data_IF_737853466208
#
_entry.id   IF_737853466208
#
_cell.length_a   1.000
_cell.length_b   1.000
_cell.length_c   1.000
_cell.angle_alpha   90.00
_cell.angle_beta   90.00
_cell.angle_gamma   90.00
#
_symmetry.space_group_name_H-M   'P 1'
#
loop_
_entity.id
_entity.type
_entity.pdbx_description
1 polymer ?
#
# COMPACT_ATOMS: atom_id res chain seq x y z
N UNK A 1 0.54 8.47 -0.01
CA UNK A 1 1.28 9.42 0.04
C UNK A 1 1.68 9.09 -1.24
N UNK A 2 2.18 10.51 -2.06
CA UNK A 2 2.85 10.72 -3.30
C UNK A 2 1.81 11.31 -4.40
N UNK A 3 1.15 11.69 -3.92
CA UNK A 3 -0.36 12.47 -5.00
C UNK A 3 0.43 13.56 -5.70
N UNK A 4 1.00 14.55 -4.85
CA UNK A 4 2.22 15.74 -5.09
C UNK A 4 3.07 15.70 -6.72
N UNK A 5 3.84 14.35 -5.86
CA UNK A 5 4.58 13.72 -6.45
C UNK A 5 4.44 13.55 -8.22
N UNK A 6 3.22 12.51 -8.39
CA UNK A 6 2.98 12.14 -9.47
C UNK A 6 2.23 13.30 -9.99
N UNK A 7 1.65 14.32 -9.72
CA UNK A 7 0.97 15.33 -10.15
C UNK A 7 2.13 16.55 -10.72
N UNK A 8 3.13 16.55 -9.91
CA UNK A 8 4.38 16.98 -10.57
C UNK A 8 5.49 16.20 -11.61
N UNK A 9 4.68 15.33 -12.13
CA UNK A 9 5.61 14.36 -13.33
C UNK A 9 4.88 14.18 -14.06
N UNK A 10 3.35 14.56 -14.04
CA UNK A 10 2.66 15.12 -15.18
C UNK A 10 2.17 16.15 -15.38
N UNK A 11 3.07 17.49 -14.80
CA UNK A 11 2.53 19.12 -14.85
C UNK A 11 3.00 19.17 -16.74
N UNK A 12 3.57 18.76 -17.11
CA UNK A 12 3.59 18.97 -18.79
C UNK A 12 3.70 17.68 -19.50
N UNK A 13 2.29 17.37 -20.26
CA UNK A 13 2.47 15.84 -20.89
C UNK A 13 3.87 15.65 -21.97
N UNK A 14 4.35 16.82 -22.68
CA UNK A 14 5.68 16.52 -23.22
C UNK A 14 7.08 16.14 -23.04
N UNK A 15 6.69 15.92 -21.75
CA UNK A 15 7.88 16.08 -20.79
C UNK A 15 7.38 14.46 -19.88
N UNK A 16 5.76 14.28 -19.47
CA UNK A 16 5.95 13.44 -18.99
C UNK A 16 5.95 11.45 -19.04
N UNK A 17 7.00 10.47 -18.18
CA UNK A 17 7.56 9.22 -18.14
C UNK A 17 6.62 8.50 -19.16
N UNK A 18 7.19 7.65 -19.75
CA UNK A 18 6.65 6.91 -20.82
C UNK A 18 5.75 5.67 -19.70
N UNK A 19 6.46 5.42 -18.79
CA UNK A 19 5.77 4.73 -17.27
C UNK A 19 5.66 5.59 -16.33
N UNK A 20 4.76 5.30 -15.35
CA UNK A 20 4.72 6.02 -14.13
C UNK A 20 4.04 4.67 -13.17
N UNK A 21 5.00 4.39 -12.16
CA UNK A 21 4.54 3.41 -10.88
C UNK A 21 3.87 4.47 -9.97
N UNK A 22 2.95 4.57 -9.01
CA UNK A 22 2.92 4.69 -8.21
C UNK A 22 2.22 3.85 -7.70
N UNK A 23 2.68 3.68 -6.01
CA UNK A 23 1.69 2.86 -4.99
C UNK A 23 1.47 4.41 -3.83
N UNK A 24 0.35 3.43 -3.01
CA UNK A 24 -0.57 3.67 -2.13
C UNK A 24 -0.10 2.85 -1.14
N UNK A 25 0.29 3.51 0.04
CA UNK A 25 -0.13 2.63 1.48
C UNK A 25 -1.47 3.05 2.13
N UNK A 26 -2.20 3.57 1.90
CA UNK A 26 -3.40 4.37 2.52
C UNK A 26 -4.35 3.05 2.73
N UNK A 27 -4.69 2.31 1.94
CA UNK A 27 -5.41 1.28 2.18
C UNK A 27 -4.88 0.66 3.41
N UNK A 28 -3.55 0.00 3.13
CA UNK A 28 -2.97 -1.01 4.10
C UNK A 28 -3.16 -0.57 5.12
N UNK A 29 -2.91 0.75 5.47
CA UNK A 29 -2.52 1.25 6.72
C UNK A 29 -3.54 1.55 7.61
N UNK A 30 -5.14 1.75 6.58
CA UNK A 30 -6.00 1.96 7.51
C UNK A 30 -6.54 0.29 8.13
N UNK A 31 -6.42 -0.37 6.83
CA UNK A 31 -6.76 -1.78 7.18
C UNK A 31 -5.85 -2.27 8.84
N UNK A 32 -4.70 -2.33 8.68
CA UNK A 32 -3.86 -2.56 9.97
C UNK A 32 -4.20 -1.86 11.21
N UNK A 33 -4.60 -0.49 10.92
CA UNK A 33 -5.08 0.16 12.44
C UNK A 33 -6.67 -0.42 12.52
N UNK A 34 -7.43 -0.39 11.68
CA UNK A 34 -9.22 -0.77 12.32
C UNK A 34 -9.72 -2.05 11.83
N UNK A 35 -8.42 -3.07 11.13
CA UNK A 35 -9.29 -4.19 10.79
C UNK A 35 -9.83 -3.75 9.34
N UNK A 36 -10.38 -5.15 8.56
CA UNK A 36 -11.04 -4.97 7.32
C UNK A 36 -12.55 -5.00 7.78
N UNK A 37 -13.35 -4.67 6.93
CA UNK A 37 -14.81 -3.89 6.98
C UNK A 37 -14.69 -2.77 8.05
N UNK A 38 -13.75 -2.20 8.86
CA UNK A 38 -13.63 -0.87 9.54
C UNK A 38 -14.49 -0.04 8.94
N UNK A 39 -14.82 1.31 9.95
CA UNK A 39 -15.28 2.91 9.43
C UNK A 39 -13.71 2.99 9.00
N UNK A 40 -12.93 2.79 9.63
CA UNK A 40 -11.65 3.45 9.18
C UNK A 40 -10.83 2.68 8.09
N UNK A 41 -11.20 1.65 7.67
CA UNK A 41 -10.65 0.76 6.49
C UNK A 41 -11.45 1.41 5.56
N UNK A 42 -12.56 1.68 5.60
CA UNK A 42 -13.84 2.57 4.64
C UNK A 42 -13.41 4.10 4.38
N UNK A 43 -12.73 4.64 5.56
CA UNK A 43 -12.47 6.10 5.04
C UNK A 43 -10.92 5.58 4.41
N UNK A 44 -10.53 5.07 4.74
CA UNK A 44 -8.62 4.65 4.14
C UNK A 44 -9.33 4.73 2.09
N UNK A 45 -10.17 3.73 1.47
CA UNK A 45 -10.37 3.64 0.50
C UNK A 45 -11.13 4.28 0.07
N UNK A 46 -12.25 5.54 0.82
CA UNK A 46 -12.47 6.86 0.16
C UNK A 46 -11.50 7.51 -0.29
N UNK A 47 -10.65 7.57 0.64
CA UNK A 47 -9.31 8.43 0.52
C UNK A 47 -8.40 8.12 -1.17
N UNK A 48 -8.25 7.19 -0.89
CA UNK A 48 -7.42 6.57 -1.93
C UNK A 48 -8.01 6.84 -3.25
N UNK A 49 -9.66 6.20 -3.50
CA UNK A 49 -10.40 7.00 -4.32
C UNK A 49 -10.19 8.13 -4.84
N UNK A 50 -10.42 8.72 -3.89
CA UNK A 50 -10.43 10.64 -4.23
C UNK A 50 -8.98 10.84 -4.70
N UNK A 51 -8.15 9.97 -4.47
CA UNK A 51 -6.54 10.60 -4.82
C UNK A 51 -6.33 10.29 -6.57
N UNK A 52 -6.98 8.88 -6.26
CA UNK A 52 -6.94 8.70 -7.83
C UNK A 52 -7.88 9.49 -8.75
N UNK A 53 -9.23 9.75 -8.39
CA UNK A 53 -9.99 11.00 -9.51
C UNK A 53 -8.82 11.92 -9.50
N UNK A 54 -8.28 12.51 -8.13
CA UNK A 54 -7.62 14.12 -8.77
C UNK A 54 -6.24 13.79 -9.51
N UNK A 55 -5.75 12.80 -9.61
CA UNK A 55 -5.14 11.99 -10.97
C UNK A 55 -5.32 11.89 -11.92
N UNK A 56 -6.56 11.44 -12.42
CA UNK A 56 -7.63 11.48 -13.39
C UNK A 56 -7.81 12.57 -13.63
N UNK A 57 -8.58 13.65 -13.05
CA UNK A 57 -8.85 14.63 -13.24
C UNK A 57 -7.94 15.71 -13.74
N UNK A 58 -6.71 15.82 -13.28
CA UNK A 58 -5.34 16.41 -13.86
C UNK A 58 -5.11 16.08 -15.24
N UNK A 59 -5.25 14.61 -15.43
CA UNK A 59 -4.59 14.14 -16.95
C UNK A 59 -5.69 14.82 -18.23
N UNK A 60 -7.20 14.58 -17.11
CA UNK A 60 -8.06 15.03 -18.24
C UNK A 60 -7.91 16.58 -18.36
N UNK A 61 -7.60 17.50 -17.87
CA UNK A 61 -7.03 19.06 -17.98
C UNK A 61 -6.23 18.99 -18.58
N UNK A 62 -5.71 18.33 -18.94
CA UNK A 62 -4.39 18.24 -19.88
C UNK A 62 -4.54 17.59 -21.41
N UNK A 63 -5.85 16.85 -21.40
CA UNK A 63 -6.16 16.58 -22.52
C UNK A 63 -5.24 15.48 -22.89
N UNK A 64 -4.81 14.88 -22.30
CA UNK A 64 -4.43 13.59 -22.89
C UNK A 64 -4.89 12.35 -21.34
N UNK A 65 -5.90 12.66 -21.21
CA UNK A 65 -6.76 10.84 -20.15
C UNK A 65 -6.84 10.20 -20.93
N UNK A 66 -7.11 10.18 -22.42
CA UNK A 66 -7.47 9.34 -23.55
C UNK A 66 -6.38 8.48 -23.80
N UNK A 67 -5.36 9.33 -23.97
CA UNK A 67 -3.95 8.52 -24.10
C UNK A 67 -2.76 7.54 -23.26
N UNK A 68 -3.87 7.55 -21.74
CA UNK A 68 -3.04 6.95 -21.21
C UNK A 68 -3.65 5.68 -20.96
N UNK A 69 -2.81 4.41 -20.72
CA UNK A 69 -3.35 3.19 -20.30
C UNK A 69 -2.98 3.25 -18.67
N UNK A 70 -3.75 2.63 -17.66
CA UNK A 70 -3.95 1.82 -16.42
C UNK A 70 -3.85 0.75 -16.12
N UNK A 71 -3.43 0.22 -15.32
CA UNK A 71 -3.23 -1.02 -14.40
C UNK A 71 -3.17 0.12 -13.10
N UNK A 72 -4.62 -0.47 -12.11
CA UNK A 72 -4.97 -0.66 -10.96
C UNK A 72 -4.54 -1.99 -10.47
N UNK A 73 -4.00 -2.34 -9.71
CA UNK A 73 -4.10 -3.39 -8.80
C UNK A 73 -3.28 -3.76 -7.23
N UNK A 74 -3.31 -4.31 -6.67
CA UNK A 74 -2.73 -4.39 -5.83
C UNK A 74 -2.29 -5.42 -5.23
N UNK A 75 -1.37 -5.66 -4.52
CA UNK A 75 -0.15 -6.82 -3.92
C UNK A 75 -0.95 -7.45 -3.09
N UNK A 76 -1.83 -7.02 -1.97
CA UNK A 76 -2.12 -8.55 -1.41
C UNK A 76 -3.94 -8.07 -1.04
N UNK A 77 -4.22 -8.62 -0.61
CA UNK A 77 -5.76 -8.74 0.87
C UNK A 77 -5.82 -8.27 1.76
N UNK A 78 -6.62 -8.38 2.89
CA UNK A 78 -6.48 -8.50 4.41
C UNK A 78 -7.09 -9.12 4.58
N UNK A 79 -7.49 -9.70 6.13
CA UNK A 79 -8.04 -10.40 7.05
C UNK A 79 -8.10 -9.70 8.43
N UNK A 80 -9.32 -10.78 9.02
CA UNK A 80 -9.39 -9.85 10.43
C UNK A 80 -8.47 -11.20 11.32
N UNK A 81 -8.05 -10.34 12.33
CA UNK A 81 -6.91 -11.13 13.31
C UNK A 81 -7.76 -11.43 14.65
N UNK A 82 -7.84 -12.76 14.85
CA UNK A 82 -8.15 -13.39 16.32
C UNK A 82 -7.27 -12.56 17.39
N UNK A 83 -7.46 -11.70 18.56
CA UNK A 83 -6.88 -11.11 19.15
C UNK A 83 -6.58 -12.08 20.15
N UNK A 84 -7.35 -12.98 20.31
CA UNK A 84 -7.09 -14.74 21.22
C UNK A 84 -5.58 -15.42 21.07
N UNK A 85 -5.59 -14.67 19.90
CA UNK A 85 -4.16 -15.82 19.15
C UNK A 85 -2.93 -15.09 19.59
N UNK A 86 -2.13 -15.26 20.24
CA UNK A 86 -1.52 -14.02 20.90
C UNK A 86 0.09 -14.91 20.80
N UNK A 87 0.28 -16.40 20.31
CA UNK A 87 1.31 -17.08 19.45
C UNK A 87 2.55 -16.53 19.56
N UNK A 88 3.62 -16.68 19.89
CA UNK A 88 5.52 -15.96 19.57
C UNK A 88 5.71 -17.31 19.27
N UNK A 89 6.67 -17.25 18.09
CA UNK A 89 7.71 -17.96 17.77
C UNK A 89 9.12 -18.23 18.54
N UNK A 90 8.85 -16.85 19.43
CA UNK A 90 10.52 -17.47 20.58
C UNK A 90 10.55 -18.50 21.36
N UNK A 91 9.81 -18.69 22.13
CA UNK A 91 9.88 -20.00 22.94
C UNK A 91 10.01 -21.15 22.07
N UNK A 92 9.81 -21.94 20.64
CA UNK A 92 10.01 -22.74 19.79
C UNK A 92 11.59 -22.80 19.46
N UNK A 93 11.75 -21.01 19.28
CA UNK A 93 13.06 -20.93 18.60
C UNK A 93 14.74 -20.93 19.31
N UNK A 94 13.86 -20.31 20.87
CA UNK A 94 14.82 -20.79 21.85
C UNK A 94 15.39 -21.79 22.31
N UNK A 95 14.26 -22.82 21.94
CA UNK A 95 14.89 -24.26 22.05
C UNK A 95 15.50 -24.96 20.99
N UNK A 96 15.47 -24.51 20.29
CA UNK A 96 16.83 -24.91 18.78
C UNK A 96 18.00 -24.89 19.59
N UNK A 97 18.20 -23.61 20.45
CA UNK A 97 19.68 -23.70 20.95
C UNK A 97 20.52 -23.33 19.70
N UNK A 98 19.91 -22.55 18.25
CA UNK A 98 20.60 -22.00 16.96
C UNK A 98 20.40 -20.74 17.50
N UNK A 99 21.45 -19.36 17.19
CA UNK A 99 21.62 -18.14 17.36
C UNK A 99 21.15 -17.74 15.78
N UNK A 100 20.05 -16.96 16.06
CA UNK A 100 18.97 -16.22 15.41
C UNK A 100 18.89 -14.59 15.21
N UNK A 101 18.32 -13.90 14.34
CA UNK A 101 18.05 -12.84 14.12
C UNK A 101 16.69 -12.70 13.98
N UNK A 102 15.48 -12.03 14.62
CA UNK A 102 14.46 -12.02 14.53
C UNK A 102 14.66 -10.38 14.31
N UNK A 103 13.72 -10.20 12.65
CA UNK A 103 13.72 -8.44 12.55
C UNK A 103 12.24 -8.27 12.47
N UNK A 104 10.74 -8.50 12.96
CA UNK A 104 9.80 -9.05 13.46
C UNK A 104 9.00 -10.11 12.53
N UNK A 105 7.72 -9.34 12.06
CA UNK A 105 6.15 -10.71 11.43
C UNK A 105 7.11 -11.44 10.47
N UNK A 106 7.25 -12.66 10.25
CA UNK A 106 7.72 -13.77 9.22
C UNK A 106 9.25 -13.27 8.87
N UNK A 107 9.99 -12.96 9.32
CA UNK A 107 11.50 -12.72 9.36
C UNK A 107 13.03 -12.90 9.98
N UNK A 108 12.77 -14.62 10.44
CA UNK A 108 13.82 -15.23 10.84
C UNK A 108 15.16 -15.16 10.33
N UNK A 109 16.52 -15.13 10.75
CA UNK A 109 17.21 -15.45 10.15
C UNK A 109 18.39 -15.83 10.74
N UNK A 110 18.73 -17.72 10.87
CA UNK A 110 19.84 -18.37 11.32
C UNK A 110 21.47 -17.70 11.07
N UNK A 111 21.80 -17.60 12.09
CA UNK A 111 23.34 -17.45 12.09
C UNK A 111 24.24 -18.18 11.72
#
# INVERSE_FOLDING_TARGET
MGLQQVLQLWEDPATAPTLTWWANVVTDAGHHGGGPGSQMARDSLRQSDARLVAFLDHLDRLGVLHEVTFLLTADHGFEGTDPSVTGSWTPALESLGIPYRDEGPGFVYLL
#
